data_IF_503796831378
#
_entry.id   IF_503796831378
#
_cell.length_a   1.000
_cell.length_b   1.000
_cell.length_c   1.000
_cell.angle_alpha   90.00
_cell.angle_beta   90.00
_cell.angle_gamma   90.00
#
_symmetry.space_group_name_H-M   'P 1'
#
loop_
_entity.id
_entity.type
_entity.pdbx_description
1 polymer ?
#
# COMPACT_ATOMS: atom_id res chain seq x y z
N UNK A 1 27.99 -7.29 -9.11
CA UNK A 1 27.02 -7.85 -8.57
C UNK A 1 26.61 -8.15 -10.46
N UNK A 2 26.45 -8.95 -11.10
CA UNK A 2 26.20 -9.05 -12.19
C UNK A 2 24.65 -8.93 -12.19
N UNK A 3 23.86 -8.10 -13.10
CA UNK A 3 22.86 -7.44 -13.90
C UNK A 3 21.99 -9.10 -14.21
N UNK A 4 20.67 -9.19 -13.93
CA UNK A 4 19.59 -9.93 -13.82
C UNK A 4 19.72 -9.69 -15.58
N UNK A 5 19.47 -11.07 -16.52
CA UNK A 5 19.40 -10.77 -17.63
C UNK A 5 18.08 -10.55 -18.08
N UNK A 6 17.73 -9.37 -18.82
CA UNK A 6 16.65 -8.64 -19.19
C UNK A 6 15.45 -10.15 -20.45
N UNK A 7 15.00 -9.64 -20.59
CA UNK A 7 14.50 -10.31 -21.97
C UNK A 7 14.11 -9.35 -22.59
N UNK A 8 14.31 -9.00 -24.06
CA UNK A 8 13.50 -8.01 -25.09
C UNK A 8 12.32 -7.64 -24.67
N UNK A 9 12.18 -6.58 -24.90
CA UNK A 9 10.68 -6.04 -25.31
C UNK A 9 10.12 -6.53 -26.55
N UNK A 10 9.07 -6.99 -26.24
CA UNK A 10 7.48 -8.37 -26.50
C UNK A 10 8.18 -9.66 -26.63
N UNK A 11 9.01 -10.09 -25.24
CA UNK A 11 9.15 -11.74 -25.04
C UNK A 11 7.58 -12.32 -24.49
N UNK A 12 7.26 -12.79 -25.33
CA UNK A 12 6.09 -13.65 -24.05
C UNK A 12 6.05 -13.98 -23.04
N UNK A 13 5.17 -13.49 -21.89
CA UNK A 13 5.36 -13.40 -20.39
C UNK A 13 5.82 -15.14 -20.02
N UNK A 14 5.13 -16.19 -20.74
CA UNK A 14 5.61 -17.85 -20.04
C UNK A 14 6.87 -17.99 -21.14
N UNK A 15 7.53 -17.46 -21.31
CA UNK A 15 8.90 -17.14 -22.20
C UNK A 15 10.08 -16.84 -20.66
N UNK A 16 9.27 -15.80 -20.18
CA UNK A 16 10.09 -15.43 -18.92
C UNK A 16 11.08 -16.24 -18.21
N UNK A 17 11.85 -16.13 -17.23
CA UNK A 17 12.81 -16.64 -16.13
C UNK A 17 12.01 -16.78 -14.87
N UNK A 18 11.66 -17.61 -14.19
CA UNK A 18 10.79 -17.86 -13.20
C UNK A 18 11.72 -17.78 -11.79
N UNK A 19 11.30 -17.28 -10.72
CA UNK A 19 9.79 -16.64 -10.27
C UNK A 19 10.16 -15.31 -10.60
N UNK A 20 9.14 -14.97 -11.80
CA UNK A 20 8.78 -13.82 -11.13
C UNK A 20 7.50 -12.88 -10.89
N UNK A 21 8.03 -11.48 -10.49
CA UNK A 21 6.73 -10.58 -10.81
C UNK A 21 6.59 -10.10 -11.59
N UNK A 22 5.30 -10.33 -12.29
CA UNK A 22 4.88 -9.97 -13.70
C UNK A 22 3.77 -8.58 -13.03
N UNK A 23 3.46 -8.11 -14.13
CA UNK A 23 2.17 -6.88 -14.25
C UNK A 23 1.57 -7.07 -15.11
N UNK A 24 0.24 -7.09 -15.33
CA UNK A 24 -0.82 -6.77 -16.54
C UNK A 24 -1.09 -5.16 -16.44
N UNK A 25 -0.41 -4.82 -17.45
CA UNK A 25 -0.87 -3.21 -16.98
C UNK A 25 -2.40 -2.98 -17.42
N UNK A 26 -2.94 -3.85 -18.44
CA UNK A 26 -3.98 -3.65 -19.22
C UNK A 26 -5.14 -3.47 -17.77
N UNK A 27 -4.98 -5.11 -16.78
CA UNK A 27 -5.58 -4.66 -15.65
C UNK A 27 -5.42 -3.74 -14.44
N UNK A 28 -4.09 -3.19 -14.20
CA UNK A 28 -3.76 -2.83 -13.67
C UNK A 28 -4.18 -0.79 -13.87
N UNK A 29 -4.39 -0.73 -15.51
CA UNK A 29 -4.87 0.80 -15.48
C UNK A 29 -6.33 0.80 -15.45
N UNK A 30 -7.01 -0.44 -15.72
CA UNK A 30 -8.42 -0.75 -15.42
C UNK A 30 -8.89 -0.63 -13.67
N UNK A 31 -8.29 -1.01 -12.77
CA UNK A 31 -8.09 -0.94 -11.63
C UNK A 31 -7.89 0.65 -11.47
N UNK A 32 -7.31 0.75 -11.46
CA UNK A 32 -6.63 2.53 -11.25
C UNK A 32 -7.69 3.61 -11.90
N UNK A 33 -8.48 3.54 -13.04
CA UNK A 33 -9.37 4.27 -13.96
C UNK A 33 -10.73 3.98 -13.00
N UNK A 34 -11.30 2.38 -12.47
CA UNK A 34 -12.42 2.10 -11.36
C UNK A 34 -12.13 3.03 -10.25
N UNK A 35 -11.10 2.47 -9.81
CA UNK A 35 -10.66 3.09 -8.09
C UNK A 35 -11.09 5.24 -8.77
N UNK A 36 -10.54 5.14 -9.54
CA UNK A 36 -10.68 6.92 -9.72
C UNK A 36 -11.71 7.38 -10.09
N UNK A 37 -12.50 7.12 -10.39
CA UNK A 37 -14.18 7.15 -11.17
C UNK A 37 -15.08 7.55 -9.56
N UNK A 38 -14.54 6.90 -8.57
CA UNK A 38 -15.22 7.34 -7.10
C UNK A 38 -14.82 8.70 -6.66
N UNK A 39 -13.89 8.97 -7.21
CA UNK A 39 -13.16 10.83 -6.83
C UNK A 39 -13.50 11.66 -8.09
N UNK A 40 -13.81 11.14 -8.82
CA UNK A 40 -13.78 12.31 -10.13
C UNK A 40 -15.22 13.41 -9.87
N UNK A 41 -16.13 13.41 -9.37
CA UNK A 41 -17.09 14.26 -8.76
C UNK A 41 -17.47 14.53 -7.70
N UNK A 42 -16.33 13.89 -6.67
CA UNK A 42 -16.42 14.08 -5.29
C UNK A 42 -15.75 15.42 -4.84
N UNK A 43 -16.09 15.61 -3.31
CA UNK A 43 -15.18 16.33 -2.81
C UNK A 43 -13.93 15.96 -2.54
N UNK A 44 -14.06 14.88 -1.67
CA UNK A 44 -12.79 14.18 -0.84
C UNK A 44 -11.79 13.66 -2.31
N UNK A 45 -10.66 13.72 -2.22
CA UNK A 45 -9.45 13.01 -3.35
C UNK A 45 -8.89 12.16 -2.45
N UNK A 46 -8.31 11.04 -3.66
CA UNK A 46 -7.57 10.05 -3.45
C UNK A 46 -5.94 10.88 -2.55
N UNK A 47 -5.47 9.77 -1.82
CA UNK A 47 -4.16 9.67 -1.56
C UNK A 47 -3.04 8.52 -2.01
N UNK A 48 -3.02 8.46 -3.07
CA UNK A 48 -2.02 7.36 -3.28
C UNK A 48 -1.06 7.06 -1.95
N UNK A 49 -1.34 5.53 -1.26
CA UNK A 49 0.09 5.14 -0.62
C UNK A 49 0.42 4.00 -1.80
N UNK A 50 2.05 4.57 -1.74
CA UNK A 50 2.78 3.78 -2.62
C UNK A 50 3.51 2.44 -1.86
N UNK A 51 3.29 2.73 -0.75
CA UNK A 51 4.01 1.28 -0.14
C UNK A 51 3.68 -0.17 -0.25
N UNK A 52 2.35 -0.25 -1.11
CA UNK A 52 1.88 -1.49 -1.67
C UNK A 52 2.87 -2.14 -2.79
N UNK A 53 3.55 -1.45 -3.40
CA UNK A 53 4.02 -1.16 -4.65
C UNK A 53 5.60 -0.96 -4.83
N UNK A 54 6.16 0.17 -3.79
CA UNK A 54 7.28 0.88 -3.66
C UNK A 54 7.85 1.51 -5.32
N UNK A 55 7.00 1.47 -6.60
CA UNK A 55 7.40 1.70 -7.58
C UNK A 55 6.94 3.08 -8.01
N UNK A 56 7.71 3.81 -8.34
CA UNK A 56 7.36 5.79 -8.83
C UNK A 56 6.75 5.14 -10.09
N UNK A 57 6.77 4.66 -10.80
CA UNK A 57 6.23 4.54 -12.48
C UNK A 57 4.81 3.95 -12.02
N UNK A 58 4.30 3.74 -11.45
CA UNK A 58 3.13 3.20 -10.62
C UNK A 58 2.27 4.15 -10.24
N UNK A 59 3.24 4.93 -8.83
CA UNK A 59 2.27 6.05 -8.60
C UNK A 59 2.49 7.20 -9.21
N UNK A 60 3.36 7.30 -10.32
CA UNK A 60 2.82 8.35 -11.52
C UNK A 60 1.32 7.82 -12.57
N UNK A 61 1.33 7.17 -12.50
CA UNK A 61 0.18 6.11 -13.53
C UNK A 61 -1.16 6.59 -12.50
N UNK A 62 -1.02 6.24 -11.27
CA UNK A 62 -2.05 6.99 -9.91
C UNK A 62 -2.91 8.61 -10.10
N UNK A 63 -1.47 9.39 -10.07
CA UNK A 63 -0.90 10.86 -9.80
C UNK A 63 -2.28 11.29 -11.35
N UNK A 64 -1.78 10.68 -12.60
CA UNK A 64 -2.07 11.07 -13.91
C UNK A 64 -3.18 10.74 -14.46
N UNK A 65 -3.76 9.53 -13.62
CA UNK A 65 -5.24 9.20 -13.36
C UNK A 65 -6.41 10.28 -13.04
N UNK A 66 -5.88 11.67 -12.38
CA UNK A 66 -6.88 12.16 -11.60
C UNK A 66 -7.11 12.13 -10.97
N UNK A 67 -8.23 12.47 -9.92
CA UNK A 67 -9.41 12.65 -8.67
C UNK A 67 -8.39 12.39 -7.07
N UNK A 68 -6.84 13.24 -7.44
CA UNK A 68 -6.10 12.94 -6.22
C UNK A 68 -5.67 14.06 -5.78
N UNK A 69 -4.86 14.35 -4.28
CA UNK A 69 -4.81 15.47 -4.17
C UNK A 69 -3.16 16.11 -4.40
N UNK A 70 -2.65 15.32 -5.98
CA UNK A 70 -1.76 15.96 -6.30
C UNK A 70 -0.57 14.97 -5.19
N UNK A 71 -0.54 14.50 -4.11
CA UNK A 71 0.83 13.79 -3.22
C UNK A 71 0.37 12.64 -3.20
N UNK A 72 1.29 11.95 -2.54
CA UNK A 72 1.83 10.48 -2.44
C UNK A 72 1.54 10.16 -0.78
N UNK A 73 1.28 8.81 0.06
CA UNK A 73 1.71 8.76 1.21
C UNK A 73 3.21 7.64 1.17
N UNK A 74 3.64 7.34 2.16
CA UNK A 74 4.61 6.60 2.62
C UNK A 74 4.55 6.12 3.95
N UNK A 75 5.26 5.12 4.06
CA UNK A 75 5.20 4.47 5.74
C UNK A 75 6.90 4.36 6.05
N UNK A 76 7.59 4.45 5.76
CA UNK A 76 8.73 4.90 6.16
C UNK A 76 9.43 6.11 5.55
N UNK A 77 9.99 6.29 6.09
CA UNK A 77 11.63 7.43 5.71
C UNK A 77 12.19 7.00 4.97
N UNK A 78 12.60 6.56 4.68
CA UNK A 78 13.38 5.48 3.22
C UNK A 78 12.41 5.60 2.21
N UNK A 79 11.27 5.11 2.09
CA UNK A 79 10.31 5.21 1.10
C UNK A 79 10.33 6.35 0.80
N UNK A 80 9.61 7.46 1.75
CA UNK A 80 9.95 9.41 1.19
C UNK A 80 10.77 9.82 0.36
N UNK A 81 12.47 9.92 1.05
CA UNK A 81 13.31 9.69 0.74
C UNK A 81 13.73 9.29 -0.73
N UNK A 82 13.02 7.76 -0.95
CA UNK A 82 13.16 7.40 -2.50
C UNK A 82 12.37 8.25 -3.52
N UNK A 83 11.03 7.94 -2.65
CA UNK A 83 10.29 8.45 -3.82
C UNK A 83 10.52 10.58 -4.09
N UNK A 84 10.92 10.88 -2.85
CA UNK A 84 11.50 12.55 -3.37
C UNK A 84 12.62 12.71 -4.19
N UNK A 85 13.47 10.90 -4.53
CA UNK A 85 14.60 11.28 -5.15
C UNK A 85 13.90 11.18 -6.34
N UNK A 86 12.79 10.10 -7.26
CA UNK A 86 12.29 9.83 -7.81
C UNK A 86 11.44 11.51 -8.60
N UNK A 87 11.47 12.34 -7.94
CA UNK A 87 10.76 13.84 -8.15
C UNK A 87 9.23 14.23 -7.91
N UNK A 88 8.68 13.41 -6.64
CA UNK A 88 7.44 13.44 -5.86
C UNK A 88 7.74 14.69 -4.88
N UNK A 89 7.14 15.59 -5.00
CA UNK A 89 7.01 16.93 -4.12
C UNK A 89 6.07 17.33 -3.22
N UNK A 90 4.65 16.38 -3.25
CA UNK A 90 3.87 16.01 -1.86
C UNK A 90 3.74 14.80 -1.38
N UNK A 91 4.97 14.27 -0.16
CA UNK A 91 4.91 13.16 0.85
C UNK A 91 3.91 13.58 1.97
N UNK A 92 2.94 12.53 1.77
CA UNK A 92 2.54 12.35 3.46
C UNK A 92 3.75 11.33 3.83
N UNK A 93 4.03 11.03 5.43
CA UNK A 93 4.82 9.64 5.98
C UNK A 93 3.35 9.65 7.15
N UNK A 94 2.75 8.92 6.14
CA UNK A 94 1.60 8.06 7.28
C UNK A 94 2.08 6.92 8.50
N UNK A 95 2.76 7.92 9.35
CA UNK A 95 3.65 7.25 9.94
C UNK A 95 4.69 7.93 11.25
N UNK A 96 4.84 7.20 12.36
CA UNK A 96 5.84 8.11 13.44
C UNK A 96 6.91 8.28 13.39
N UNK A 97 7.96 9.26 13.42
CA UNK A 97 9.34 8.90 13.27
C UNK A 97 9.51 10.11 14.81
N UNK A 98 10.42 9.22 15.26
CA UNK A 98 10.73 9.31 16.64
C UNK A 98 11.88 9.25 17.07
N UNK A 99 13.18 8.74 16.67
CA UNK A 99 13.88 9.06 16.38
C UNK A 99 15.54 10.18 16.14
N UNK A 100 16.03 10.85 17.16
CA UNK A 100 17.07 11.96 16.90
C UNK A 100 17.44 11.54 15.62
N UNK A 101 18.19 10.36 14.99
CA UNK A 101 18.14 10.31 13.66
C UNK A 101 17.49 10.39 12.19
N UNK A 102 16.54 9.88 12.36
CA UNK A 102 14.91 10.04 11.44
C UNK A 102 14.75 11.29 11.65
N UNK A 103 14.52 12.02 12.26
CA UNK A 103 13.75 13.16 12.48
C UNK A 103 14.93 14.28 12.02
N UNK A 104 16.03 14.09 12.17
CA UNK A 104 17.42 15.20 11.38
C UNK A 104 17.48 14.68 9.94
N UNK A 105 16.97 13.42 9.23
CA UNK A 105 16.89 13.13 7.54
C UNK A 105 15.58 13.62 7.44
N UNK A 106 14.46 13.27 8.59
CA UNK A 106 12.95 14.06 7.98
C UNK A 106 13.24 15.40 7.67
N UNK A 107 13.83 16.75 8.52
CA UNK A 107 14.40 18.10 8.07
C UNK A 107 14.96 17.83 7.33
N UNK A 108 15.97 17.28 6.88
CA UNK A 108 16.70 17.71 5.90
C UNK A 108 15.65 17.20 4.18
N UNK A 109 14.74 16.18 4.31
CA UNK A 109 13.99 15.74 3.13
C UNK A 109 13.24 16.77 3.00
N UNK A 110 12.68 17.61 4.24
CA UNK A 110 11.74 18.78 3.88
C UNK A 110 12.29 19.77 3.72
N UNK A 111 13.22 20.27 3.45
CA UNK A 111 14.19 21.37 2.75
C UNK A 111 14.27 21.24 1.27
N UNK A 112 13.86 19.86 1.02
CA UNK A 112 13.71 20.08 -0.86
C UNK A 112 12.40 19.60 -1.18
N UNK A 113 11.57 19.12 -0.49
CA UNK A 113 9.83 18.82 -0.93
C UNK A 113 9.07 18.75 -0.06
N UNK A 114 7.71 19.31 0.21
CA UNK A 114 6.98 19.21 1.09
C UNK A 114 6.46 17.65 1.76
N UNK A 115 6.62 17.80 3.39
CA UNK A 115 6.74 16.66 3.55
C UNK A 115 5.42 16.94 4.89
N UNK A 116 4.67 15.92 5.14
CA UNK A 116 3.80 15.86 6.15
C UNK A 116 4.09 14.43 7.04
N UNK A 117 3.62 14.56 8.33
CA UNK A 117 4.00 13.59 9.20
C UNK A 117 2.53 13.45 10.07
N UNK A 118 2.33 12.11 10.47
CA UNK A 118 1.52 11.52 11.27
C UNK A 118 2.04 11.55 12.91
N UNK A 119 1.79 12.06 14.08
CA UNK A 119 1.87 12.21 15.11
C UNK A 119 0.68 11.89 16.34
N UNK A 120 1.20 11.59 17.20
CA UNK A 120 0.11 10.98 18.05
C UNK A 120 0.47 10.74 19.43
N UNK A 121 1.66 11.78 19.67
CA UNK A 121 2.06 11.84 21.03
C UNK A 121 2.56 13.21 21.25
N UNK A 122 2.44 13.72 22.26
CA UNK A 122 3.06 15.46 22.32
C UNK A 122 4.67 15.66 22.63
N UNK A 123 5.44 14.41 23.35
CA UNK A 123 6.48 14.30 23.50
C UNK A 123 7.29 14.53 21.92
N UNK A 124 6.40 13.53 20.51
CA UNK A 124 7.34 13.29 19.82
C UNK A 124 6.89 14.30 18.84
N UNK A 125 6.04 15.49 18.98
CA UNK A 125 5.44 16.60 18.69
C UNK A 125 6.56 17.73 18.76
N UNK A 126 7.25 17.52 20.14
CA UNK A 126 7.97 18.28 20.53
C UNK A 126 9.89 18.67 19.83
N UNK A 127 10.06 17.02 19.74
CA UNK A 127 11.09 16.69 19.20
C UNK A 127 10.68 16.74 17.57
N UNK A 128 9.88 16.93 17.16
CA UNK A 128 9.88 17.23 16.08
C UNK A 128 9.70 18.61 15.43
N UNK A 129 9.31 19.52 16.48
CA UNK A 129 9.29 21.15 16.19
C UNK A 129 10.37 21.50 16.49
N UNK A 130 11.33 21.02 17.26
CA UNK A 130 12.45 20.84 17.88
C UNK A 130 13.58 20.55 16.47
N UNK A 131 13.99 20.00 16.11
CA UNK A 131 14.42 19.03 14.71
C UNK A 131 14.29 20.38 13.63
N UNK A 132 12.90 20.44 13.31
CA UNK A 132 12.23 21.60 12.41
C UNK A 132 12.96 22.97 12.54
N UNK A 133 12.89 23.79 13.55
CA UNK A 133 13.40 25.13 14.07
C UNK A 133 15.27 24.84 13.90
N UNK A 134 15.46 24.04 14.46
CA UNK A 134 16.99 23.93 14.18
C UNK A 134 17.73 23.47 12.41
N UNK A 135 16.63 23.16 11.93
CA UNK A 135 17.03 23.14 10.53
C UNK A 135 16.14 24.04 9.74
N UNK A 136 15.76 24.82 10.07
CA UNK A 136 14.82 26.21 9.88
C UNK A 136 13.61 25.71 8.31
N UNK A 137 13.27 24.35 8.84
CA UNK A 137 12.30 24.06 7.97
C UNK A 137 10.72 23.96 9.36
N UNK A 138 9.44 23.76 7.90
CA UNK A 138 8.27 23.24 8.85
C UNK A 138 7.80 22.27 7.82
N UNK A 139 7.13 21.46 8.84
CA UNK A 139 7.03 20.11 8.47
C UNK A 139 5.35 20.03 8.82
N UNK A 140 4.51 19.97 8.15
CA UNK A 140 2.81 20.01 8.05
C UNK A 140 2.44 18.34 9.05
N UNK A 141 1.77 18.26 9.79
CA UNK A 141 1.53 17.25 10.35
C UNK A 141 -0.45 17.42 10.96
N UNK A 142 -0.45 15.72 10.52
CA UNK A 142 -1.84 15.06 10.96
C UNK A 142 -1.56 14.72 12.48
N UNK A 143 -2.27 15.02 13.00
CA UNK A 143 -2.49 14.09 13.95
C UNK A 143 -3.20 12.37 13.71
N UNK A 144 -3.06 11.55 14.25
CA UNK A 144 -3.42 10.17 13.64
C UNK A 144 -4.57 9.90 15.08
N UNK A 145 -5.77 9.61 14.49
CA UNK A 145 -6.47 9.36 15.72
C UNK A 145 -6.78 7.67 15.66
N UNK A 146 -6.94 7.14 16.62
CA UNK A 146 -7.11 5.61 16.50
C UNK A 146 -8.40 5.85 16.06
N UNK A 147 -8.79 5.05 15.12
CA UNK A 147 -10.24 4.78 14.54
C UNK A 147 -10.47 3.42 14.78
N UNK A 148 -9.70 2.58 15.86
CA UNK A 148 -10.60 0.64 15.56
C UNK A 148 -9.25 0.28 15.43
N UNK A 149 -8.11 0.71 14.87
CA UNK A 149 -7.21 -0.08 14.63
C UNK A 149 -6.69 -0.94 16.21
N UNK A 150 -6.40 -0.18 17.05
CA UNK A 150 -5.98 -0.19 18.25
C UNK A 150 -3.73 -0.70 17.74
N UNK A 151 -3.64 0.35 17.35
CA UNK A 151 -2.07 0.01 16.86
C UNK A 151 -0.87 1.33 17.21
N UNK A 152 -1.36 2.67 16.23
CA UNK A 152 -0.65 3.98 16.26
C UNK A 152 -2.21 4.47 16.35
N UNK A 153 -2.13 5.48 17.11
CA UNK A 153 -2.93 6.96 17.38
C UNK A 153 -3.11 7.39 18.32
N UNK A 154 -3.44 8.23 18.46
CA UNK A 154 -4.27 8.94 20.07
C UNK A 154 -5.25 8.87 19.97
N UNK A 155 -5.70 8.54 21.43
CA UNK A 155 -7.57 8.46 21.92
C UNK A 155 -8.42 9.96 21.04
N UNK A 156 -9.61 9.44 20.55
CA UNK A 156 -10.50 10.76 20.32
C UNK A 156 -10.46 11.43 21.54
N UNK A 157 -11.16 12.79 21.35
CA UNK A 157 -11.66 13.40 22.32
C UNK A 157 -10.90 14.09 23.32
N UNK A 158 -10.03 13.96 24.82
CA UNK A 158 -9.80 14.97 25.09
C UNK A 158 -8.36 14.80 24.99
N UNK A 159 -7.82 13.61 24.68
CA UNK A 159 -6.61 13.45 24.67
C UNK A 159 -5.96 14.11 23.09
N UNK A 160 -6.97 13.53 22.16
CA UNK A 160 -6.44 14.38 21.02
C UNK A 160 -6.86 16.24 21.03
N UNK A 161 -7.92 16.92 21.13
CA UNK A 161 -8.12 18.04 21.78
C UNK A 161 -6.63 19.09 22.72
N UNK A 162 -6.05 17.95 23.11
CA UNK A 162 -4.80 18.33 24.32
C UNK A 162 -3.74 18.69 23.17
N UNK A 163 -3.48 17.47 22.30
CA UNK A 163 -2.50 17.30 21.32
C UNK A 163 -2.38 17.78 19.92
N UNK A 164 -4.02 18.89 19.69
CA UNK A 164 -4.00 19.66 19.21
C UNK A 164 -3.67 21.21 19.68
N UNK A 165 -3.99 21.72 20.27
CA UNK A 165 -3.62 22.49 21.04
C UNK A 165 -1.98 22.68 21.45
N UNK A 166 -1.66 21.43 21.62
CA UNK A 166 -0.27 21.59 21.90
C UNK A 166 0.77 21.84 20.46
N UNK A 167 0.18 20.94 19.53
CA UNK A 167 1.42 21.13 18.15
C UNK A 167 0.91 22.37 17.38
N UNK A 168 -0.66 23.51 17.56
CA UNK A 168 -0.95 24.20 16.82
C UNK A 168 0.06 25.61 17.50
N UNK A 169 0.84 25.61 18.61
CA UNK A 169 1.42 26.07 19.34
C UNK A 169 3.39 26.17 19.25
N UNK A 170 3.35 24.84 18.77
CA UNK A 170 4.71 24.51 18.36
C UNK A 170 5.46 25.31 17.28
N UNK A 171 6.63 25.88 17.23
CA UNK A 171 7.38 26.61 16.00
C UNK A 171 7.95 25.42 14.99
N UNK A 172 7.96 25.89 13.53
CA UNK A 172 8.52 24.77 12.77
C UNK A 172 7.47 23.60 12.33
N UNK A 173 6.18 23.47 12.90
CA UNK A 173 5.16 22.90 13.39
C UNK A 173 3.80 23.07 12.30
N UNK A 174 3.19 22.82 11.55
CA UNK A 174 1.94 23.73 10.92
C UNK A 174 0.85 22.23 11.01
N UNK A 175 0.21 22.37 11.97
CA UNK A 175 -1.64 21.53 12.37
C UNK A 175 -1.94 21.72 10.95
N UNK A 176 -2.42 20.96 9.52
CA UNK A 176 -3.10 20.46 8.67
C UNK A 176 -4.32 20.04 9.20
N UNK A 177 -4.45 19.02 9.91
CA UNK A 177 -5.66 17.70 10.01
C UNK A 177 -5.33 17.08 11.09
N UNK A 178 -6.37 15.81 10.56
CA UNK A 178 -6.46 14.92 10.97
C UNK A 178 -6.41 13.33 10.28
N UNK A 179 -5.88 12.17 10.54
CA UNK A 179 -5.72 11.03 10.22
C UNK A 179 -6.41 10.01 10.87
N UNK A 180 -6.59 9.11 10.62
CA UNK A 180 -6.76 7.61 11.16
C UNK A 180 -7.23 6.61 9.88
N UNK A 181 -6.65 5.44 10.26
CA UNK A 181 -6.62 3.95 9.64
C UNK A 181 -7.70 3.05 10.39
N UNK A 182 -8.71 2.76 9.42
CA UNK A 182 -9.20 1.47 9.92
C UNK A 182 -9.52 0.45 9.55
N UNK A 183 -9.36 -0.70 10.35
CA UNK A 183 -9.54 -1.89 10.02
C UNK A 183 -10.09 -2.40 8.96
N UNK A 184 -8.97 -2.98 8.32
CA UNK A 184 -9.66 -4.01 7.19
C UNK A 184 -10.43 -5.13 7.88
N UNK A 185 -11.01 -5.86 6.42
CA UNK A 185 -11.57 -7.36 6.32
C UNK A 185 -10.43 -8.50 6.85
N UNK A 186 -10.82 -9.24 7.78
CA UNK A 186 -10.52 -10.50 7.75
C UNK A 186 -11.44 -11.20 7.00
N UNK A 187 -10.86 -12.30 6.48
CA UNK A 187 -11.22 -14.02 5.42
C UNK A 187 -12.41 -13.93 5.96
N UNK A 188 -13.29 -14.26 7.29
CA UNK A 188 -14.22 -14.85 7.25
C UNK A 188 -15.26 -13.42 7.86
N UNK A 189 -15.29 -12.67 7.87
CA UNK A 189 -15.76 -11.31 7.62
C UNK A 189 -17.35 -11.30 6.73
N UNK A 190 -18.46 -11.11 7.87
CA UNK A 190 -19.55 -11.05 6.58
C UNK A 190 -19.21 -9.47 6.43
N UNK A 191 -19.27 -9.38 4.88
CA UNK A 191 -19.44 -7.89 4.34
C UNK A 191 -20.19 -6.86 4.80
N UNK A 192 -21.49 -6.91 4.88
CA UNK A 192 -22.26 -5.78 5.51
C UNK A 192 -21.88 -5.67 7.36
N UNK A 193 -21.33 -6.48 7.89
CA UNK A 193 -21.04 -5.88 9.03
C UNK A 193 -19.28 -5.62 9.19
N UNK A 194 -18.66 -5.66 8.02
CA UNK A 194 -17.56 -5.00 8.00
C UNK A 194 -17.58 -3.66 7.51
N UNK A 195 -18.93 -3.70 6.35
CA UNK A 195 -18.93 -2.17 6.11
C UNK A 195 -19.34 -1.38 7.14
N UNK A 196 -20.72 -1.45 7.65
CA UNK A 196 -21.08 -0.95 8.93
C UNK A 196 -20.15 -0.33 10.06
N UNK A 197 -18.97 -1.47 10.76
CA UNK A 197 -18.00 -1.14 11.80
C UNK A 197 -16.66 0.09 11.04
N UNK A 198 -16.74 -0.45 9.64
CA UNK A 198 -16.18 0.55 8.68
C UNK A 198 -16.43 1.65 9.12
N UNK A 199 -17.75 2.31 8.99
CA UNK A 199 -18.47 3.67 8.90
C UNK A 199 -18.06 3.64 10.37
N UNK A 200 -18.94 3.44 11.46
CA UNK A 200 -18.80 3.43 13.12
C UNK A 200 -17.16 3.92 13.05
N UNK A 201 -15.94 3.41 12.69
CA UNK A 201 -15.11 3.60 12.32
C UNK A 201 -14.39 5.16 12.14
N UNK A 202 -15.37 4.99 10.54
CA UNK A 202 -14.83 6.68 9.91
C UNK A 202 -15.17 7.78 10.95
N UNK A 203 -16.55 7.49 11.32
CA UNK A 203 -17.28 8.72 12.19
C UNK A 203 -16.57 9.31 13.49
N UNK A 204 -15.66 8.54 14.11
CA UNK A 204 -14.67 8.44 14.79
C UNK A 204 -13.60 9.52 14.88
N UNK A 205 -13.38 9.71 13.06
CA UNK A 205 -12.34 10.79 12.94
C UNK A 205 -12.91 11.67 12.49
N UNK A 206 -14.33 11.56 12.29
CA UNK A 206 -15.27 12.92 11.76
C UNK A 206 -15.66 13.45 13.35
N UNK A 207 -16.02 12.84 14.19
CA UNK A 207 -16.62 13.51 15.55
C UNK A 207 -15.17 14.65 15.74
N UNK A 208 -13.94 13.53 16.32
CA UNK A 208 -12.86 14.23 16.18
C UNK A 208 -12.58 15.57 15.49
N UNK A 209 -12.32 15.67 14.22
CA UNK A 209 -12.76 16.68 13.31
C UNK A 209 -13.28 17.91 13.92
N UNK A 210 -14.46 17.62 14.28
CA UNK A 210 -15.87 18.49 14.51
C UNK A 210 -15.33 19.69 15.88
N UNK A 211 -15.04 18.35 16.82
CA UNK A 211 -15.09 18.71 17.96
C UNK A 211 -13.86 19.54 17.87
N UNK A 212 -12.38 19.72 17.22
CA UNK A 212 -11.10 20.33 16.99
C UNK A 212 -11.54 21.58 16.41
N UNK A 213 -12.54 21.70 15.52
CA UNK A 213 -13.64 22.86 14.71
C UNK A 213 -13.94 23.69 15.78
N UNK A 214 -14.47 22.97 16.47
CA UNK A 214 -15.33 23.61 17.70
C UNK A 214 -14.60 24.54 18.95
N UNK A 215 -13.22 24.05 18.91
CA UNK A 215 -12.16 24.53 19.93
C UNK A 215 -11.37 25.82 19.15
N UNK A 216 -11.88 25.77 18.17
CA UNK A 216 -11.35 27.35 17.02
C UNK A 216 -9.88 26.39 16.42
N UNK A 217 -10.03 25.48 16.53
CA UNK A 217 -8.52 24.96 15.67
C UNK A 217 -8.80 24.99 14.05
N UNK A 218 -7.89 25.32 13.43
CA UNK A 218 -8.03 24.47 11.46
C UNK A 218 -7.45 23.38 11.12
N UNK A 219 -8.70 22.64 10.62
CA UNK A 219 -8.56 21.70 10.21
C UNK A 219 -9.20 21.51 9.10
N UNK A 220 -8.27 21.52 8.10
CA UNK A 220 -8.47 21.57 6.46
C UNK A 220 -8.13 19.81 5.97
N UNK A 221 -7.31 19.02 6.69
CA UNK A 221 -6.99 18.14 6.15
C UNK A 221 -8.08 16.85 6.80
N UNK A 222 -8.54 16.17 6.30
CA UNK A 222 -9.35 15.03 7.29
C UNK A 222 -8.81 13.94 6.25
N UNK A 223 -8.01 13.08 6.59
CA UNK A 223 -7.13 11.75 5.71
C UNK A 223 -7.89 10.51 5.98
N UNK A 224 -8.47 9.77 5.55
CA UNK A 224 -8.81 8.27 6.32
C UNK A 224 -8.03 7.48 5.13
N UNK A 225 -8.18 6.23 5.60
CA UNK A 225 -7.41 4.82 4.69
C UNK A 225 -8.13 3.60 4.87
N UNK A 226 -7.17 2.95 3.92
CA UNK A 226 -7.65 2.07 3.23
C UNK A 226 -8.34 1.68 2.43
N UNK A 227 -7.97 0.55 1.40
CA UNK A 227 -8.09 0.58 -0.66
C UNK A 227 -9.54 -0.44 0.23
N UNK A 228 -9.85 -0.99 1.13
CA UNK A 228 -10.92 -1.64 1.45
C UNK A 228 -12.32 -0.69 1.79
N UNK A 229 -12.25 0.50 2.06
CA UNK A 229 -13.08 1.39 2.76
C UNK A 229 -13.10 2.56 1.94
N UNK A 230 -12.44 2.75 0.79
CA UNK A 230 -12.43 3.89 -0.34
C UNK A 230 -13.95 4.36 -0.87
N UNK A 231 -15.08 3.22 -0.93
CA UNK A 231 -16.30 3.61 -1.43
C UNK A 231 -17.13 4.40 -0.64
N UNK A 232 -16.91 3.87 0.62
CA UNK A 232 -17.90 4.22 1.87
C UNK A 232 -17.19 5.50 2.25
N UNK A 233 -15.59 5.95 2.41
CA UNK A 233 -14.95 6.65 2.86
C UNK A 233 -15.10 8.50 2.17
N UNK A 234 -15.56 8.02 0.35
CA UNK A 234 -15.27 9.01 -0.73
C UNK A 234 -16.71 9.94 -0.52
N UNK A 235 -17.87 8.77 0.35
CA UNK A 235 -19.01 9.31 0.39
C UNK A 235 -19.51 10.41 1.77
N UNK A 236 -18.52 10.34 2.88
CA UNK A 236 -18.26 10.72 3.89
C UNK A 236 -18.40 12.11 4.36
N UNK A 237 -19.49 12.92 4.33
CA UNK A 237 -19.25 14.63 4.25
C UNK A 237 -17.75 14.99 5.45
N UNK A 238 -17.05 15.42 4.81
CA UNK A 238 -16.17 16.13 5.85
C UNK A 238 -15.11 15.19 5.23
N UNK A 239 -14.51 14.20 4.86
CA UNK A 239 -13.52 13.63 4.60
C UNK A 239 -12.86 14.23 3.47
N UNK A 240 -11.42 15.04 3.58
CA UNK A 240 -11.16 15.27 2.19
C UNK A 240 -9.99 14.46 1.53
N UNK A 241 -9.61 13.59 2.08
CA UNK A 241 -8.66 12.51 1.39
C UNK A 241 -8.58 11.14 1.83
N UNK A 242 -8.92 10.11 0.97
CA UNK A 242 -8.40 8.99 1.03
C UNK A 242 -7.41 8.06 0.69
N UNK A 243 -6.92 7.51 1.56
CA UNK A 243 -5.38 6.73 1.80
C UNK A 243 -5.67 5.41 1.29
N UNK A 244 -5.33 5.22 -0.19
CA UNK A 244 -5.20 3.95 -0.46
C UNK A 244 -3.96 3.86 -1.50
N UNK A 245 -3.95 1.70 -1.35
CA UNK A 245 -2.54 1.84 -1.95
C UNK A 245 -2.30 0.29 -2.88
N UNK A 246 -3.28 -0.51 -2.53
CA UNK A 246 -3.76 -1.47 -3.14
C UNK A 246 -4.24 -1.61 -3.96
N UNK A 247 -5.47 -1.01 -4.69
CA UNK A 247 -6.09 -0.90 -5.59
C UNK A 247 -5.58 -0.96 -6.81
N UNK A 248 -4.46 -0.44 -7.56
CA UNK A 248 -3.63 -0.78 -8.86
C UNK A 248 -3.01 -2.20 -9.10
N UNK A 249 -2.35 -2.88 -8.22
CA UNK A 249 -1.86 -4.33 -8.11
C UNK A 249 -3.01 -5.39 -7.50
N UNK A 250 -3.80 -5.07 -6.48
CA UNK A 250 -4.33 -5.98 -5.62
C UNK A 250 -3.76 -6.97 -5.16
N UNK A 251 -5.08 -8.25 -4.39
CA UNK A 251 -3.90 -9.18 -3.82
C UNK A 251 -5.41 -9.75 -4.00
N UNK A 252 -5.03 -11.44 -3.08
CA UNK A 252 -6.18 -12.11 -3.02
C UNK A 252 -6.76 -11.78 -1.87
N UNK A 253 -6.24 -11.19 -0.60
CA UNK A 253 -7.00 -10.72 0.55
C UNK A 253 -7.92 -10.20 0.01
N UNK A 254 -7.99 -9.31 -0.66
CA UNK A 254 -8.87 -7.84 -1.08
C UNK A 254 -9.79 -8.42 -1.76
N UNK A 255 -10.10 -9.38 -2.98
CA UNK A 255 -10.66 -9.72 -4.15
C UNK A 255 -12.15 -10.10 -3.33
N UNK A 256 -12.46 -10.69 -2.55
CA UNK A 256 -13.68 -11.12 -2.32
C UNK A 256 -14.52 -9.76 -1.64
N UNK A 257 -13.64 -9.16 -1.02
CA UNK A 257 -14.66 -7.78 -0.53
C UNK A 257 -14.69 -6.69 -1.66
N UNK A 258 -13.81 -6.59 -2.96
CA UNK A 258 -13.81 -5.50 -3.88
C UNK A 258 -13.80 -6.42 -5.49
N UNK A 259 -14.69 -6.67 -5.33
CA UNK A 259 -14.68 -7.74 -6.68
C UNK A 259 -14.26 -7.09 -8.22
N UNK A 260 -14.81 -5.24 -8.04
CA UNK A 260 -14.65 -4.52 -9.30
C UNK A 260 -13.26 -4.67 -9.45
N UNK A 261 -12.49 -4.79 -8.71
CA UNK A 261 -10.82 -5.27 -8.72
C UNK A 261 -10.50 -5.70 -8.55
N UNK A 262 -9.63 -6.14 -9.72
CA UNK A 262 -8.58 -7.54 -9.89
C UNK A 262 -7.45 -7.92 -9.71
N UNK A 263 -6.45 -8.60 -9.69
CA UNK A 263 -4.97 -9.07 -9.19
C UNK A 263 -4.33 -8.48 -10.58
N UNK A 264 -3.90 -7.44 -10.39
CA UNK A 264 -3.08 -6.82 -11.79
C UNK A 264 -1.28 -7.41 -11.64
N UNK A 265 -0.92 -7.83 -10.71
CA UNK A 265 0.80 -8.45 -10.02
C UNK A 265 0.41 -9.88 -9.71
N UNK A 266 0.98 -10.50 -10.27
CA UNK A 266 1.43 -12.18 -10.01
C UNK A 266 2.35 -12.22 -9.75
N UNK A 267 3.15 -13.76 -9.38
CA UNK A 267 3.81 -14.22 -9.31
C UNK A 267 3.64 -15.43 -10.22
N UNK A 268 4.65 -15.37 -11.58
CA UNK A 268 5.18 -16.70 -12.24
C UNK A 268 6.22 -17.24 -11.95
N UNK A 269 5.63 -18.79 -11.58
CA UNK A 269 6.44 -20.23 -11.46
C UNK A 269 6.15 -20.79 -12.27
N UNK A 270 8.03 -22.13 -12.23
CA UNK A 270 7.89 -22.77 -12.79
C UNK A 270 7.25 -24.12 -12.22
N UNK A 271 6.93 -25.08 -12.44
CA UNK A 271 7.41 -26.62 -12.02
C UNK A 271 8.37 -26.93 -12.22
N UNK A 272 8.91 -27.49 -11.41
CA UNK A 272 10.67 -27.80 -11.13
C UNK A 272 10.19 -29.37 -11.18
N UNK A 273 9.43 -29.82 -10.23
CA UNK A 273 8.94 -31.19 -10.04
C UNK A 273 7.85 -31.92 -9.61
N UNK A 274 7.33 -33.17 -10.10
CA UNK A 274 6.49 -34.00 -9.93
C UNK A 274 6.71 -35.34 -8.53
N UNK A 275 7.22 -35.08 -7.97
CA UNK A 275 7.73 -36.68 -7.10
C UNK A 275 6.35 -37.21 -6.98
N UNK A 276 5.16 -37.32 -6.67
CA UNK A 276 3.67 -38.05 -6.50
C UNK A 276 2.58 -38.08 -7.34
N UNK A 277 2.12 -38.45 -7.61
CA UNK A 277 0.95 -38.23 -8.16
C UNK A 277 0.02 -37.32 -7.19
N UNK A 278 -0.46 -36.14 -7.70
CA UNK A 278 -1.68 -35.02 -6.79
C UNK A 278 -0.38 -34.05 -6.47
N UNK A 279 0.71 -34.20 -6.32
CA UNK A 279 1.72 -32.87 -6.15
C UNK A 279 2.76 -32.69 -7.24
N UNK A 280 2.89 -30.89 -7.09
CA UNK A 280 3.72 -30.15 -7.76
C UNK A 280 4.18 -29.88 -6.74
N UNK A 281 6.06 -29.04 -7.29
CA UNK A 281 6.25 -28.29 -6.68
C UNK A 281 6.97 -27.15 -7.87
N UNK A 282 6.69 -25.77 -6.80
CA UNK A 282 7.36 -25.14 -8.19
C UNK A 282 8.33 -24.58 -7.33
N UNK A 283 9.02 -23.34 -8.60
CA UNK A 283 10.65 -22.99 -7.89
C UNK A 283 9.86 -21.36 -7.36
N UNK A 284 8.86 -21.11 -6.94
CA UNK A 284 8.55 -20.12 -6.02
C UNK A 284 8.09 -20.59 -4.54
N UNK A 285 9.46 -20.19 -3.58
CA UNK A 285 8.96 -20.20 -2.25
C UNK A 285 8.86 -18.70 -1.78
N UNK A 286 9.08 -19.31 0.02
CA UNK A 286 8.77 -17.54 0.54
C UNK A 286 9.68 -16.90 0.08
N UNK A 287 10.97 -16.76 -0.50
CA UNK A 287 11.75 -15.93 -1.00
C UNK A 287 10.91 -14.79 -2.15
N UNK A 288 9.89 -15.94 -2.65
CA UNK A 288 9.28 -15.17 -3.83
C UNK A 288 7.86 -14.71 -3.51
N UNK A 289 7.25 -15.64 -2.16
CA UNK A 289 5.81 -15.59 -2.36
C UNK A 289 5.36 -14.53 -1.14
N UNK A 290 6.37 -14.38 0.12
CA UNK A 290 6.30 -14.15 1.35
C UNK A 290 4.72 -14.47 1.67
N UNK A 291 4.51 -16.05 2.33
CA UNK A 291 3.08 -16.34 2.58
C UNK A 291 3.11 -16.80 3.99
N UNK A 292 3.68 -15.68 4.60
CA UNK A 292 3.40 -15.27 6.56
C UNK A 292 2.29 -14.53 6.45
N UNK A 293 1.75 -13.79 5.94
CA UNK A 293 -0.08 -13.07 6.46
C UNK A 293 -0.79 -14.25 5.97
N UNK A 294 -0.63 -15.06 4.70
CA UNK A 294 -2.00 -16.26 4.34
C UNK A 294 -1.22 -16.55 2.76
N UNK A 295 -1.35 -17.76 2.42
CA UNK A 295 -0.81 -18.60 1.32
C UNK A 295 -1.28 -17.93 0.00
N UNK A 296 -0.62 -17.59 -0.93
CA UNK A 296 -0.88 -17.14 -2.79
C UNK A 296 -1.87 -18.47 -2.77
N UNK A 297 -2.83 -18.31 -4.06
CA UNK A 297 -3.29 -19.12 -4.28
C UNK A 297 -3.03 -19.07 -6.40
N UNK A 298 -3.17 -20.55 -6.44
CA UNK A 298 -3.13 -20.66 -8.25
C UNK A 298 -4.30 -20.09 -8.99
N UNK A 299 -3.68 -19.53 -10.04
CA UNK A 299 -5.15 -18.72 -11.12
C UNK A 299 -5.06 -19.99 -11.57
N UNK A 300 -6.66 -20.09 -12.03
CA UNK A 300 -6.62 -21.33 -13.50
C UNK A 300 -6.88 -22.21 -13.20
N UNK A 301 -6.15 -22.88 -12.02
CA UNK A 301 -6.31 -24.34 -11.66
C UNK A 301 -7.27 -24.69 -10.60
N UNK A 302 -8.47 -25.05 -11.12
CA UNK A 302 -9.53 -25.94 -10.26
C UNK A 302 -8.71 -26.96 -9.48
N UNK A 303 -8.68 -27.18 -7.93
CA UNK A 303 -8.77 -28.31 -7.68
C UNK A 303 -6.66 -28.11 -7.26
N UNK A 304 -5.93 -27.12 -7.68
CA UNK A 304 -4.60 -26.98 -7.31
C UNK A 304 -4.57 -25.79 -5.63
N UNK A 305 -4.04 -26.43 -4.91
CA UNK A 305 -3.95 -25.68 -3.47
C UNK A 305 -2.03 -25.66 -2.92
N UNK A 306 -1.86 -24.36 -3.32
CA UNK A 306 -0.32 -24.18 -2.13
C UNK A 306 -0.52 -24.03 -1.52
N UNK A 307 0.19 -25.19 -0.56
CA UNK A 307 -0.30 -25.61 0.52
C UNK A 307 1.18 -25.30 1.65
N UNK A 308 2.65 -25.74 1.08
CA UNK A 308 3.65 -25.43 1.81
C UNK A 308 4.29 -24.26 1.00
N UNK A 309 5.06 -23.90 1.94
CA UNK A 309 6.54 -22.86 0.97
C UNK A 309 7.58 -23.27 2.23
N UNK A 310 8.60 -24.00 1.50
CA UNK A 310 10.36 -23.65 1.98
C UNK A 310 10.75 -22.16 1.44
N UNK A 311 12.18 -22.46 1.34
CA UNK A 311 12.99 -21.06 1.22
C UNK A 311 12.51 -20.84 -0.46
N UNK A 312 12.99 -21.86 -1.52
CA UNK A 312 12.83 -21.86 -3.20
C UNK A 312 11.45 -22.51 -3.43
N UNK A 313 10.79 -23.25 -2.60
CA UNK A 313 9.88 -24.07 -3.46
C UNK A 313 8.52 -24.32 -2.35
N UNK A 314 7.82 -23.92 -3.81
CA UNK A 314 6.10 -24.13 -3.33
C UNK A 314 6.06 -25.16 -3.70
N UNK A 315 5.02 -26.17 -2.62
CA UNK A 315 4.45 -27.34 -2.62
C UNK A 315 2.55 -26.90 -2.78
N UNK A 316 2.00 -27.78 -4.33
CA UNK A 316 1.12 -27.79 -4.27
C UNK A 316 0.27 -29.07 -4.34
N UNK A 317 -1.07 -29.15 -3.97
CA UNK A 317 -1.44 -30.51 -3.96
C UNK A 317 -2.69 -30.18 -5.05
N UNK A 318 -2.89 -31.38 -5.74
CA UNK A 318 -3.57 -31.13 -6.98
C UNK A 318 -4.23 -32.49 -6.80
N UNK A 319 -5.86 -31.78 -7.07
CA UNK A 319 -6.93 -32.69 -6.93
C UNK A 319 -7.26 -32.76 -8.19
N UNK A 320 -8.65 -33.98 -8.32
CA UNK A 320 -9.27 -34.07 -9.69
C UNK A 320 -8.50 -34.12 -10.80
N UNK A 321 -8.82 -33.21 -11.86
CA UNK A 321 -8.46 -32.97 -13.15
C UNK A 321 -6.96 -31.77 -13.03
N UNK A 322 -7.24 -31.20 -11.77
CA UNK A 322 -5.45 -30.44 -11.18
C UNK A 322 -4.57 -31.42 -11.74
N UNK A 323 -4.30 -32.86 -11.36
CA UNK A 323 -3.35 -33.40 -11.10
C UNK A 323 -2.81 -33.79 -12.61
N UNK A 324 -3.61 -33.31 -13.78
CA UNK A 324 -3.29 -33.48 -15.23
C UNK A 324 -2.79 -32.09 -15.72
N UNK A 325 -2.71 -31.19 -15.09
CA UNK A 325 -2.48 -29.70 -15.52
C UNK A 325 -1.28 -29.32 -15.08
N UNK A 326 -0.42 -29.99 -14.33
CA UNK A 326 1.15 -28.95 -14.52
C UNK A 326 1.80 -30.65 -14.28
N UNK A 327 2.60 -30.50 -15.27
CA UNK A 327 3.84 -31.33 -15.35
C UNK A 327 5.09 -30.67 -15.38
N UNK A 328 6.33 -31.31 -15.03
CA UNK A 328 7.41 -30.11 -14.77
C UNK A 328 7.69 -30.07 -16.15
N UNK A 329 8.30 -27.94 -16.32
CA UNK A 329 8.62 -27.53 -16.98
C UNK A 329 7.36 -26.64 -17.42
N UNK A 330 6.44 -26.83 -16.77
CA UNK A 330 5.04 -26.22 -16.89
C UNK A 330 5.45 -24.98 -15.93
N UNK A 331 4.50 -23.66 -16.30
CA UNK A 331 4.17 -22.37 -16.11
C UNK A 331 2.93 -22.04 -15.02
N UNK A 332 2.98 -21.51 -13.80
CA UNK A 332 1.90 -21.69 -12.94
C UNK A 332 1.74 -20.20 -12.65
N UNK A 333 0.98 -19.79 -12.84
CA UNK A 333 0.07 -18.04 -11.95
C UNK A 333 0.25 -18.53 -9.92
N UNK A 334 0.71 -17.65 -9.53
CA UNK A 334 0.32 -17.33 -7.97
C UNK A 334 -0.02 -15.70 -7.61
N UNK A 335 -1.33 -15.97 -7.39
CA UNK A 335 -1.72 -14.65 -6.82
C UNK A 335 -1.46 -14.16 -5.38
N UNK A 336 -0.27 -13.42 -4.99
CA UNK A 336 0.07 -13.61 -3.56
C UNK A 336 -1.46 -13.34 -2.66
N UNK A 337 -1.19 -13.66 -1.18
CA UNK A 337 -2.46 -13.37 -0.39
C UNK A 337 -2.54 -11.81 0.37
N UNK A 338 -1.25 -11.28 0.67
CA UNK A 338 -0.38 -9.84 0.69
C UNK A 338 0.55 -9.68 -0.56
N UNK A 339 0.48 -9.02 -1.38
CA UNK A 339 1.19 -8.25 -2.52
C UNK A 339 2.47 -7.52 -2.06
N UNK A 340 2.12 -6.79 -1.40
CA UNK A 340 3.18 -5.73 -0.63
C UNK A 340 4.77 -6.52 0.61
N UNK A 341 4.17 -7.27 0.84
CA UNK A 341 5.53 -8.31 1.22
C UNK A 341 5.90 -9.05 -0.06
N UNK A 342 5.61 -9.57 -0.60
CA UNK A 342 6.09 -10.01 -1.77
C UNK A 342 7.06 -9.08 -3.23
N UNK A 343 6.03 -7.83 -3.26
CA UNK A 343 7.25 -6.86 -3.53
C UNK A 343 8.15 -6.14 -3.33
N UNK A 344 8.01 -6.15 -2.00
CA UNK A 344 9.47 -6.36 -1.45
C UNK A 344 10.52 -7.19 -1.36
N UNK A 345 10.90 -8.41 -2.00
CA UNK A 345 11.29 -9.11 -2.10
C UNK A 345 11.95 -9.06 -3.84
N UNK A 346 11.77 -8.26 -4.62
CA UNK A 346 11.94 -8.18 -6.19
C UNK A 346 12.44 -6.63 -6.57
N UNK A 347 13.59 -6.85 -6.96
CA UNK A 347 14.08 -5.60 -7.61
C UNK A 347 13.06 -4.89 -8.65
N UNK A 348 12.08 -5.39 -9.59
CA UNK A 348 11.91 -5.44 -10.83
C UNK A 348 10.65 -6.03 -11.09
N UNK A 349 9.08 -5.56 -11.23
CA UNK A 349 8.17 -5.55 -11.99
C UNK A 349 8.69 -5.99 -13.03
N UNK A 350 8.30 -7.35 -13.90
CA UNK A 350 8.03 -7.30 -15.56
C UNK A 350 6.88 -6.47 -15.89
N UNK A 351 6.64 -5.78 -16.40
CA UNK A 351 5.17 -5.01 -17.05
C UNK A 351 5.11 -5.83 -18.26
N UNK A 352 3.83 -6.15 -18.27
CA UNK A 352 3.18 -7.01 -19.66
C UNK A 352 2.14 -5.88 -20.05
N UNK A 353 1.78 -6.62 -21.37
CA UNK A 353 0.72 -5.58 -22.12
C UNK A 353 0.23 -6.99 -23.07
N UNK A 354 -1.04 -7.08 -23.46
CA UNK A 354 -1.62 -8.20 -24.17
C UNK A 354 -0.28 -9.77 -23.83
N UNK A 355 0.33 -10.28 -22.87
CA UNK A 355 0.87 -10.76 -22.70
C UNK A 355 2.31 -11.07 -23.35
N UNK A 356 2.67 -9.94 -23.20
CA UNK A 356 3.82 -9.21 -23.82
C UNK A 356 4.67 -8.76 -22.99
N UNK A 357 5.87 -8.48 -22.44
CA UNK A 357 6.75 -7.57 -21.99
C UNK A 357 7.14 -6.85 -22.49
N UNK A 358 6.65 -5.62 -21.81
CA UNK A 358 6.79 -3.96 -22.41
C UNK A 358 8.24 -3.32 -21.77
N UNK A 359 8.60 -3.95 -20.35
CA UNK A 359 9.39 -3.76 -19.71
C UNK A 359 9.95 -3.67 -18.61
N UNK A 360 10.88 -3.13 -17.62
CA UNK A 360 10.98 -3.56 -16.34
C UNK A 360 10.78 -2.60 -15.70
N UNK A 361 10.15 -2.26 -14.53
CA UNK A 361 9.82 -1.15 -13.89
C UNK A 361 10.87 -1.47 -12.54
N UNK A 362 11.96 -0.61 -11.69
CA UNK A 362 12.65 -0.66 -10.87
C UNK A 362 11.19 -0.72 -9.72
N UNK A 363 11.45 -1.21 -8.86
CA UNK A 363 11.27 -1.50 -7.11
C UNK A 363 12.14 -0.47 -6.32
N UNK A 364 11.81 1.12 -6.88
CA UNK A 364 13.08 1.57 -6.23
C UNK A 364 13.23 1.88 -4.83
N UNK A 365 11.75 1.92 -3.69
CA UNK A 365 11.43 1.86 -2.41
C UNK A 365 11.84 0.44 -1.92
N UNK A 366 11.77 -0.33 -2.38
CA UNK A 366 12.08 -2.02 -2.08
C UNK A 366 13.29 -1.81 -1.00
N UNK A 367 12.91 -2.49 0.12
CA UNK A 367 14.33 -2.84 1.35
C UNK A 367 14.28 -1.30 2.14
N UNK A 368 13.92 0.07 1.41
CA UNK A 368 13.86 1.05 2.42
C UNK A 368 12.96 1.67 3.96
N UNK A 369 13.33 -0.31 4.70
CA UNK A 369 12.60 0.04 6.06
C UNK A 369 12.67 1.27 7.32
N UNK A 370 14.57 1.77 6.64
CA UNK A 370 14.53 2.70 7.78
C UNK A 370 14.38 4.35 7.48
#
# INVERSE_FOLDING_TARGET
>A
MERPIFHPVGTPVEELDTPALVIDLDVMDKNIQTFQGYFAAATAKARPVVTSHLCPQIARRQLDAGGTVGGIAVTTLGEAEAFAGAGFSDILLANQIVTVSKIRRLCVLASQTSIGIAVDNPDNAERLSSGAVEAGVELWVLIEIDAGMGRCGISAGVEAMKLAQRIDGLPGLKLEGIMGTVPGPKGDDDLAQHEAKTKENLQIVLDSKDALKRAGLSIEVVSVGGTHCYAQAVQMPGVTEVRAGRYPLMDHRLKSFLPELNPAAKILASVISHPIDGMAVLDAGHKATAPDQGRPVLEGIEGGNATRFSAEHGIVELEGDAQKQLNAGDKAWLIPYELGASVNQYDYFRAAKNGKLEGFWPISARGMLA
#
